data_IF_065090299010
#
_entry.id   IF_065090299010
#
_cell.length_a   1.000
_cell.length_b   1.000
_cell.length_c   1.000
_cell.angle_alpha   90.00
_cell.angle_beta   90.00
_cell.angle_gamma   90.00
#
_symmetry.space_group_name_H-M   'P 1'
#
loop_
_entity.id
_entity.type
_entity.pdbx_description
1 polymer ?
#
# COMPACT_ATOMS: atom_id res chain seq x y z
N UNK A 1 -11.29 22.25 14.69
CA UNK A 1 -9.90 21.17 14.18
C UNK A 1 -11.04 21.06 12.70
N UNK A 2 -10.60 20.98 11.39
CA UNK A 2 -10.84 21.26 10.02
C UNK A 2 -11.72 19.70 9.67
N UNK A 3 -13.08 19.49 9.90
CA UNK A 3 -14.01 18.53 9.97
C UNK A 3 -13.07 17.22 8.98
N UNK A 4 -12.16 16.53 9.03
CA UNK A 4 -11.58 15.67 8.16
C UNK A 4 -12.54 14.91 7.65
N UNK A 5 -12.71 14.64 6.37
CA UNK A 5 -13.82 13.99 5.44
C UNK A 5 -13.16 12.54 4.50
N UNK A 6 -13.97 11.56 5.13
CA UNK A 6 -13.38 10.25 4.80
C UNK A 6 -14.24 9.51 3.83
N UNK A 7 -13.74 9.13 2.93
CA UNK A 7 -14.41 7.88 1.68
C UNK A 7 -14.05 6.43 2.25
N UNK A 8 -14.58 5.78 1.71
CA UNK A 8 -14.88 4.26 1.31
C UNK A 8 -13.34 3.79 1.15
N UNK A 9 -12.33 4.51 0.12
CA UNK A 9 -10.93 4.07 -0.20
C UNK A 9 -10.00 4.86 0.49
N UNK A 10 -10.72 5.81 1.18
CA UNK A 10 -9.61 6.12 2.12
C UNK A 10 -9.27 5.09 3.51
N UNK A 11 -10.20 4.42 3.48
CA UNK A 11 -10.02 3.18 4.64
C UNK A 11 -9.80 1.47 3.66
N UNK A 12 -10.38 1.43 2.60
CA UNK A 12 -9.75 0.60 1.56
C UNK A 12 -8.82 0.86 0.94
N UNK A 13 -7.35 0.51 0.91
CA UNK A 13 -6.66 0.86 0.02
C UNK A 13 -5.88 -0.43 -0.60
N UNK A 14 -5.71 -0.43 -1.90
CA UNK A 14 -5.18 -1.24 -2.79
C UNK A 14 -3.61 -0.79 -2.50
N UNK A 15 -3.04 -1.79 -1.99
CA UNK A 15 -1.59 -2.02 -2.03
C UNK A 15 -0.80 -3.20 -1.61
N UNK A 16 0.70 -2.75 -1.55
CA UNK A 16 1.57 -4.51 -1.71
C UNK A 16 1.47 -4.48 0.30
N UNK A 17 1.57 -5.45 0.66
CA UNK A 17 2.13 -5.67 2.47
C UNK A 17 3.95 -5.39 2.54
N UNK A 18 3.44 -5.94 3.55
CA UNK A 18 3.28 -6.34 5.06
C UNK A 18 2.53 -5.08 5.52
N UNK A 19 2.67 -3.70 5.23
CA UNK A 19 2.52 -3.03 6.73
C UNK A 19 2.20 -1.61 5.46
N UNK A 20 1.23 -1.01 6.12
CA UNK A 20 0.62 0.48 5.01
C UNK A 20 1.69 1.43 5.46
N UNK A 21 2.19 1.44 7.18
CA UNK A 21 3.24 3.08 7.38
C UNK A 21 4.28 2.40 7.01
N UNK A 22 4.88 1.13 7.19
CA UNK A 22 6.44 1.10 6.65
C UNK A 22 6.83 0.34 5.29
N UNK A 23 5.58 0.22 4.31
CA UNK A 23 5.89 -0.16 2.99
C UNK A 23 5.28 0.67 2.27
N UNK A 24 3.86 0.94 2.10
CA UNK A 24 3.05 1.73 0.97
C UNK A 24 3.13 2.76 1.63
N UNK A 25 3.25 3.71 2.79
CA UNK A 25 3.99 4.86 3.13
C UNK A 25 4.85 5.24 2.13
N UNK A 26 6.15 4.43 2.37
CA UNK A 26 7.77 4.79 2.00
C UNK A 26 7.79 4.74 0.42
N UNK A 27 6.85 3.56 0.08
CA UNK A 27 6.71 4.14 -1.58
C UNK A 27 6.25 4.84 -2.24
N UNK A 28 4.88 5.28 -1.75
CA UNK A 28 4.34 6.83 -2.11
C UNK A 28 5.24 7.81 -2.00
N UNK A 29 6.11 7.45 -0.93
CA UNK A 29 7.58 9.05 -1.19
C UNK A 29 8.19 9.13 -1.90
N UNK A 30 8.75 8.06 -1.93
CA UNK A 30 9.70 7.51 -3.06
C UNK A 30 8.84 8.07 -4.41
N UNK A 31 7.62 7.62 -4.83
CA UNK A 31 7.40 8.07 -6.31
C UNK A 31 7.08 9.91 -6.07
N UNK A 32 6.32 10.31 -4.68
CA UNK A 32 6.83 11.69 -5.06
C UNK A 32 7.80 13.03 -5.60
N UNK A 33 9.01 12.03 -4.46
CA UNK A 33 10.12 12.53 -4.68
C UNK A 33 10.87 12.49 -6.13
N UNK A 34 10.63 11.31 -7.18
CA UNK A 34 10.32 11.25 -8.18
C UNK A 34 9.94 12.00 -8.97
N UNK A 35 8.39 12.40 -8.81
CA UNK A 35 7.77 13.47 -9.19
C UNK A 35 8.00 14.69 -9.08
N UNK A 36 8.92 14.81 -8.04
CA UNK A 36 9.33 16.54 -7.72
C UNK A 36 10.34 16.68 -8.62
N UNK A 37 11.39 15.90 -8.38
CA UNK A 37 12.50 16.01 -9.34
C UNK A 37 11.87 15.92 -11.32
N UNK A 38 10.74 15.29 -11.54
CA UNK A 38 10.31 15.66 -12.90
C UNK A 38 10.11 16.64 -13.32
N UNK A 39 8.98 17.39 -11.89
CA UNK A 39 8.32 18.76 -11.59
C UNK A 39 9.51 19.85 -12.30
N UNK A 40 10.40 19.57 -11.57
CA UNK A 40 11.37 20.55 -11.74
C UNK A 40 12.89 20.12 -13.06
N UNK A 41 12.60 19.42 -13.67
CA UNK A 41 12.78 19.04 -14.88
C UNK A 41 14.75 18.91 -14.70
N UNK A 42 14.26 17.98 -13.44
CA UNK A 42 15.94 17.56 -12.64
C UNK A 42 16.15 16.02 -12.81
N UNK A 43 15.30 15.86 -13.10
CA UNK A 43 15.30 13.84 -13.18
C UNK A 43 16.18 13.37 -14.00
N UNK A 44 16.52 13.78 -15.22
CA UNK A 44 17.61 13.28 -16.12
C UNK A 44 19.18 13.83 -15.75
N UNK A 45 19.47 15.08 -15.04
CA UNK A 45 20.75 15.43 -14.00
C UNK A 45 21.07 14.58 -13.10
N UNK A 46 20.08 14.11 -12.25
CA UNK A 46 20.66 12.68 -11.08
C UNK A 46 22.23 11.71 -11.26
N UNK A 47 22.87 12.17 -11.01
CA UNK A 47 23.58 10.94 -11.11
C UNK A 47 23.94 10.08 -9.46
N UNK A 48 23.44 10.44 -8.40
CA UNK A 48 23.12 9.81 -7.70
C UNK A 48 22.05 9.97 -6.68
N UNK A 49 21.30 9.26 -5.44
CA UNK A 49 20.73 9.21 -4.77
C UNK A 49 20.57 8.33 -3.48
N UNK A 50 20.84 9.52 -2.04
CA UNK A 50 20.82 8.55 -1.25
C UNK A 50 19.90 8.38 -0.22
N UNK A 51 19.32 7.90 0.64
CA UNK A 51 18.20 7.80 1.18
C UNK A 51 18.42 7.40 2.33
N UNK A 52 17.68 8.43 3.15
CA UNK A 52 17.93 8.37 4.61
C UNK A 52 16.54 7.52 5.58
N UNK A 53 16.46 6.46 6.28
CA UNK A 53 15.49 6.46 7.40
C UNK A 53 16.03 6.31 8.58
N UNK A 54 15.01 6.85 9.02
CA UNK A 54 15.29 7.52 10.71
C UNK A 54 13.88 6.81 11.50
N UNK A 55 14.11 6.98 12.87
CA UNK A 55 13.37 5.82 13.98
C UNK A 55 12.88 5.33 13.88
N UNK A 56 11.60 4.86 14.03
CA UNK A 56 10.74 3.59 14.06
C UNK A 56 10.88 2.99 12.37
N UNK A 57 11.23 3.85 11.26
CA UNK A 57 10.74 3.55 9.79
C UNK A 57 12.53 2.91 9.58
N UNK A 58 13.54 3.25 9.97
CA UNK A 58 14.61 2.81 10.17
C UNK A 58 14.76 1.44 11.21
N UNK A 59 14.48 1.39 12.17
CA UNK A 59 14.53 -0.03 13.49
C UNK A 59 13.28 -1.15 12.92
N UNK A 60 12.52 -0.96 12.03
CA UNK A 60 11.77 -1.95 11.55
C UNK A 60 11.77 -2.39 10.69
N UNK A 61 12.26 -1.46 9.40
CA UNK A 61 12.26 -1.37 7.93
C UNK A 61 12.09 -2.61 7.33
N UNK A 62 13.49 -3.04 7.63
CA UNK A 62 13.65 -4.33 6.87
C UNK A 62 12.72 -5.53 7.02
N UNK A 63 12.31 -5.41 8.15
CA UNK A 63 11.25 -6.51 8.83
C UNK A 63 9.94 -6.17 7.86
N UNK A 64 10.13 -5.21 7.54
CA UNK A 64 8.07 -4.79 6.74
C UNK A 64 8.64 -4.02 5.29
N UNK A 65 9.75 -4.48 4.80
CA UNK A 65 9.79 -4.44 3.44
C UNK A 65 10.02 -2.72 3.51
N UNK A 66 10.37 -2.01 3.84
CA UNK A 66 10.44 -0.12 3.71
C UNK A 66 11.60 -0.23 2.71
N UNK A 67 12.80 -0.64 2.89
CA UNK A 67 14.01 -0.91 1.77
C UNK A 67 13.25 -1.48 0.21
N UNK A 68 12.78 -2.21 0.41
CA UNK A 68 12.22 -3.09 -0.91
C UNK A 68 11.61 -1.94 -1.41
N UNK A 69 10.58 -1.32 -0.94
CA UNK A 69 8.98 -0.55 -1.00
C UNK A 69 9.82 0.84 -1.69
N UNK A 70 10.84 1.38 -1.13
CA UNK A 70 11.26 2.68 -1.97
C UNK A 70 12.18 2.50 -2.49
N UNK A 71 12.71 1.40 -2.85
CA UNK A 71 13.71 0.80 -4.42
C UNK A 71 12.39 0.53 -5.19
N UNK A 72 11.46 -0.16 -5.40
CA UNK A 72 10.50 -0.31 -6.43
C UNK A 72 9.42 1.36 -6.54
N UNK A 73 9.55 2.23 -5.01
CA UNK A 73 8.89 3.35 -5.57
C UNK A 73 10.01 4.55 -6.72
N UNK A 74 11.12 4.68 -6.37
CA UNK A 74 12.30 5.13 -6.63
C UNK A 74 12.50 4.50 -8.53
N UNK A 75 12.36 3.34 -8.77
CA UNK A 75 12.03 2.42 -9.78
C UNK A 75 10.74 3.11 -10.73
N UNK A 76 9.66 4.03 -10.14
CA UNK A 76 8.70 3.92 -11.22
C UNK A 76 7.47 3.17 -10.89
N UNK A 77 7.56 1.87 -9.83
CA UNK A 77 6.48 0.91 -9.84
C UNK A 77 5.25 1.49 -9.07
N UNK A 78 3.98 1.31 -9.45
CA UNK A 78 3.14 1.50 -8.38
C UNK A 78 2.33 0.58 -7.93
N UNK A 79 2.45 0.88 -6.08
CA UNK A 79 2.49 -0.16 -5.25
C UNK A 79 0.62 -0.78 -5.40
N UNK A 80 -0.16 -0.19 -6.58
CA UNK A 80 -1.82 -0.30 -6.34
C UNK A 80 -1.67 -1.46 -7.88
N UNK A 81 -0.51 -1.83 -8.34
CA UNK A 81 -0.87 -2.41 -10.22
C UNK A 81 0.72 -3.32 -10.03
N UNK A 82 1.81 -2.70 -9.72
CA UNK A 82 2.86 -4.02 -9.73
C UNK A 82 2.57 -5.21 -9.04
N UNK A 83 3.61 -5.69 -10.26
CA UNK A 83 3.69 -7.52 -9.92
C UNK A 83 4.05 -8.23 -9.27
N UNK A 84 3.41 -8.77 -7.89
CA UNK A 84 4.03 -9.08 -6.63
C UNK A 84 5.37 -10.00 -6.69
N UNK A 85 5.28 -11.00 -8.08
CA UNK A 85 6.03 -11.72 -8.41
C UNK A 85 7.34 -11.33 -8.95
N UNK A 86 7.31 -9.92 -9.17
CA UNK A 86 8.29 -9.31 -9.70
C UNK A 86 9.33 -8.95 -8.57
N UNK A 87 8.52 -8.71 -7.43
CA UNK A 87 9.65 -7.99 -6.42
C UNK A 87 10.70 -8.69 -6.11
N UNK A 88 11.06 -10.03 -6.08
CA UNK A 88 12.20 -10.43 -5.49
C UNK A 88 13.63 -10.22 -6.79
N UNK A 89 12.75 -10.42 -8.17
CA UNK A 89 13.79 -10.55 -8.89
C UNK A 89 14.33 -8.97 -9.14
N UNK A 90 13.32 -8.15 -9.13
CA UNK A 90 13.70 -6.30 -9.81
C UNK A 90 14.55 -6.09 -8.73
N UNK A 91 14.38 -6.28 -7.01
CA UNK A 91 15.44 -5.95 -6.06
C UNK A 91 16.51 -6.80 -6.11
N UNK A 92 16.63 -7.83 -6.44
CA UNK A 92 18.44 -8.83 -6.72
C UNK A 92 18.74 -8.12 -7.85
N UNK A 93 18.15 -7.43 -9.22
CA UNK A 93 18.81 -7.05 -10.17
C UNK A 93 19.45 -5.78 -9.47
N UNK A 94 18.29 -4.45 -8.82
CA UNK A 94 19.47 -3.42 -8.44
C UNK A 94 20.07 -3.33 -7.74
N UNK A 95 19.99 -4.68 -6.58
CA UNK A 95 21.35 -5.22 -5.51
C UNK A 95 22.45 -5.71 -6.67
N UNK A 96 22.42 -6.49 -7.77
CA UNK A 96 23.89 -7.26 -8.42
C UNK A 96 24.17 -6.33 -9.54
N UNK A 97 23.37 -5.08 -10.13
CA UNK A 97 23.84 -3.97 -10.82
C UNK A 97 24.54 -2.99 -10.06
N UNK A 98 23.90 -2.47 -9.25
CA UNK A 98 24.25 -1.78 -8.30
C UNK A 98 23.39 0.18 -8.77
N UNK A 99 22.86 -0.87 -9.71
CA UNK A 99 22.04 0.51 -10.86
C UNK A 99 20.63 0.87 -10.31
N UNK A 100 20.05 2.08 -9.84
CA UNK A 100 18.62 2.23 -10.13
C UNK A 100 18.31 2.77 -11.12
N UNK A 101 16.62 2.67 -11.77
CA UNK A 101 16.04 3.12 -12.65
C UNK A 101 14.95 4.40 -12.54
N UNK A 102 15.82 5.18 -12.14
CA UNK A 102 15.17 6.74 -10.90
C UNK A 102 13.53 7.01 -12.00
N UNK A 103 12.48 7.36 -11.16
CA UNK A 103 11.18 7.36 -12.26
C UNK A 103 10.58 6.54 -13.58
N UNK A 104 11.76 5.06 -13.57
CA UNK A 104 11.39 4.74 -14.94
C UNK A 104 12.07 4.88 -15.81
N UNK A 105 13.01 5.98 -15.67
CA UNK A 105 13.15 6.80 -16.97
C UNK A 105 14.88 6.36 -17.07
N UNK A 106 15.51 7.05 -16.27
CA UNK A 106 17.07 7.46 -16.08
C UNK A 106 17.79 6.52 -14.84
N UNK A 107 18.45 5.89 -15.71
CA UNK A 107 19.20 4.97 -14.97
C UNK A 107 20.71 5.79 -13.73
N UNK A 108 20.87 5.36 -12.78
CA UNK A 108 21.52 5.94 -11.88
C UNK A 108 22.68 4.88 -11.60
N UNK A 109 23.74 5.31 -11.19
CA UNK A 109 24.78 4.66 -10.00
C UNK A 109 23.80 4.38 -8.56
N UNK A 110 24.04 3.81 -8.38
CA UNK A 110 23.39 3.19 -6.45
C UNK A 110 23.62 2.11 -5.86
N UNK A 111 24.58 2.30 -5.01
CA UNK A 111 24.78 1.15 -3.70
C UNK A 111 24.23 1.42 -2.67
N UNK A 112 23.09 -0.24 -2.69
CA UNK A 112 22.14 -0.72 -1.79
C UNK A 112 22.45 -0.59 -0.42
N UNK A 113 23.98 -0.47 -0.09
CA UNK A 113 24.48 -0.85 0.96
C UNK A 113 25.17 0.70 1.51
N UNK A 114 25.66 1.48 0.72
CA UNK A 114 25.91 2.82 0.48
C UNK A 114 24.90 3.94 0.55
N UNK A 115 24.20 3.93 -0.25
CA UNK A 115 22.87 4.77 -0.72
C UNK A 115 21.87 4.95 0.18
N UNK A 116 21.37 3.54 0.86
CA UNK A 116 20.13 3.14 1.47
C UNK A 116 20.48 2.83 3.06
N UNK A 117 20.75 4.24 3.64
CA UNK A 117 21.06 4.33 5.08
C UNK A 117 20.09 4.72 6.04
N UNK A 118 19.71 3.43 7.22
CA UNK A 118 19.24 2.89 8.43
C UNK A 118 20.27 4.08 9.37
N UNK A 119 19.49 5.04 10.10
CA UNK A 119 19.92 5.66 11.10
C UNK A 119 18.98 4.84 12.24
N UNK A 120 19.53 4.29 12.93
CA UNK A 120 19.05 3.29 13.87
C UNK A 120 18.87 4.46 15.08
N UNK A 121 19.25 5.27 15.47
CA UNK A 121 19.31 6.11 16.50
C UNK A 121 19.20 7.42 16.30
N UNK A 122 18.90 8.24 15.06
CA UNK A 122 18.29 9.17 14.99
C UNK A 122 16.71 9.36 14.68
N UNK A 123 15.94 10.39 14.99
CA UNK A 123 14.91 10.92 14.61
C UNK A 123 14.51 12.08 14.54
N UNK A 124 13.44 12.13 13.71
CA UNK A 124 12.84 13.52 13.50
C UNK A 124 11.66 14.40 14.25
N UNK A 125 11.47 15.69 14.29
CA UNK A 125 10.69 15.96 15.48
C UNK A 125 9.22 15.58 15.47
N UNK A 126 8.71 15.55 13.90
CA UNK A 126 7.19 15.63 13.66
C UNK A 126 6.85 14.00 13.95
N UNK A 127 7.87 13.43 13.06
CA UNK A 127 6.93 12.21 13.17
C UNK A 127 7.93 10.90 13.47
N UNK A 128 7.99 9.55 14.19
CA UNK A 128 8.92 8.33 14.15
C UNK A 128 9.22 7.75 12.67
N UNK A 129 8.54 7.69 11.92
CA UNK A 129 8.25 7.34 10.59
C UNK A 129 8.87 8.42 9.74
N UNK A 130 10.18 8.66 9.34
CA UNK A 130 10.63 9.62 8.43
C UNK A 130 11.47 8.77 7.27
N UNK A 131 11.45 9.36 6.40
CA UNK A 131 12.55 9.20 5.05
C UNK A 131 12.75 10.25 4.57
N UNK A 132 14.25 10.86 4.44
CA UNK A 132 14.73 11.48 3.64
C UNK A 132 15.39 11.29 2.45
N UNK A 133 14.93 11.57 1.28
CA UNK A 133 15.94 11.33 -0.12
C UNK A 133 16.30 12.87 -0.71
N UNK A 134 17.60 12.24 -0.88
CA UNK A 134 18.49 13.35 -2.06
C UNK A 134 19.51 12.91 -2.91
N UNK A 135 18.62 13.67 -3.98
CA UNK A 135 19.28 13.82 -5.18
C UNK A 135 20.92 14.61 -5.26
N UNK A 136 21.60 13.99 -5.75
CA UNK A 136 22.70 14.60 -6.62
C UNK A 136 23.28 14.95 -7.81
N UNK A 137 23.01 16.03 -8.40
CA UNK A 137 22.86 16.27 -9.76
C UNK A 137 24.49 16.45 -10.32
N UNK A 138 24.15 16.47 -11.13
CA UNK A 138 25.68 16.56 -12.32
C UNK A 138 26.19 18.07 -12.68
N UNK A 139 25.11 18.87 -12.15
CA UNK A 139 25.71 20.17 -11.74
C UNK A 139 26.48 20.18 -10.53
N UNK A 140 26.51 19.54 -9.24
CA UNK A 140 27.38 19.53 -8.27
C UNK A 140 26.04 20.37 -7.25
N UNK A 141 24.96 20.46 -7.50
CA UNK A 141 23.97 20.65 -6.43
C UNK A 141 23.15 19.59 -5.94
N UNK A 142 22.67 19.27 -4.90
CA UNK A 142 22.24 18.34 -4.65
C UNK A 142 20.39 19.15 -3.99
N UNK A 143 19.47 18.39 -4.12
CA UNK A 143 17.57 18.28 -3.74
C UNK A 143 17.55 17.51 -2.95
N UNK A 144 16.91 18.12 -1.85
CA UNK A 144 16.68 17.24 -0.60
C UNK A 144 15.11 17.21 -0.58
N UNK A 145 14.27 16.09 0.05
CA UNK A 145 13.34 16.23 0.42
C UNK A 145 12.70 15.06 1.85
N UNK A 146 12.21 15.49 2.51
CA UNK A 146 12.18 15.08 4.00
C UNK A 146 10.59 14.00 3.66
N UNK A 147 9.86 13.18 4.06
CA UNK A 147 8.18 12.47 4.32
C UNK A 147 8.18 11.70 5.30
N UNK A 148 6.98 12.15 6.04
CA UNK A 148 6.48 11.32 6.67
C UNK A 148 5.52 10.48 6.74
N UNK A 149 5.39 9.09 7.14
CA UNK A 149 4.68 8.27 6.74
C UNK A 149 3.42 7.83 7.96
N UNK A 150 2.42 8.76 7.65
CA UNK A 150 1.20 9.00 8.77
C UNK A 150 0.38 7.87 9.30
N UNK A 151 0.33 6.81 8.82
CA UNK A 151 -0.67 5.42 8.60
C UNK A 151 -1.65 5.45 7.64
N UNK A 152 -2.11 4.52 7.74
CA UNK A 152 -2.95 4.14 6.61
C UNK A 152 -2.07 4.37 4.97
N UNK A 153 -1.28 4.32 4.75
CA UNK A 153 -0.51 4.69 3.49
C UNK A 153 -0.38 6.33 3.47
N UNK A 154 -0.93 6.81 3.84
CA UNK A 154 -0.84 8.52 3.66
C UNK A 154 0.71 9.17 4.20
N UNK A 155 1.05 9.78 3.22
CA UNK A 155 2.48 10.93 3.29
C UNK A 155 2.53 12.24 3.36
N UNK A 156 2.86 12.84 4.31
CA UNK A 156 3.29 14.03 4.17
C UNK A 156 4.48 14.61 4.26
N UNK A 157 4.96 15.66 3.56
CA UNK A 157 6.11 16.04 3.24
C UNK A 157 6.50 17.06 4.33
N UNK A 158 7.44 17.48 4.88
CA UNK A 158 8.19 18.39 5.54
C UNK A 158 7.95 19.49 4.99
N UNK A 159 7.38 20.72 5.90
CA UNK A 159 6.78 21.51 5.66
C UNK A 159 6.11 21.76 5.00
N UNK A 160 5.22 21.13 4.26
CA UNK A 160 3.40 20.94 3.64
C UNK A 160 2.79 20.99 4.95
N UNK A 161 1.88 21.65 5.29
CA UNK A 161 0.63 21.20 6.17
C UNK A 161 -0.17 20.93 5.46
N UNK A 162 -0.35 19.29 5.77
CA UNK A 162 -1.14 18.29 5.12
C UNK A 162 -1.90 18.81 3.85
N UNK A 163 -1.96 18.38 2.86
CA UNK A 163 -2.68 18.61 1.34
C UNK A 163 -3.88 19.15 1.87
N UNK A 164 -4.59 20.56 2.14
CA UNK A 164 -6.16 20.60 2.21
C UNK A 164 -6.76 19.37 0.83
N UNK A 165 -7.10 18.25 1.50
CA UNK A 165 -8.39 17.83 0.55
C UNK A 165 -9.22 18.94 0.65
N UNK A 166 -9.59 18.26 -0.74
CA UNK A 166 -11.31 19.47 -1.36
C UNK A 166 -12.02 19.53 -0.35
N UNK A 167 -12.93 20.04 0.37
CA UNK A 167 -13.95 20.10 1.30
C UNK A 167 -14.70 19.69 0.41
N UNK A 168 -15.72 18.56 0.59
CA UNK A 168 -16.89 18.58 -0.23
C UNK A 168 -17.84 18.97 0.56
N UNK A 169 -19.14 19.29 0.13
CA UNK A 169 -20.92 19.06 0.64
C UNK A 169 -21.43 17.78 0.77
N UNK A 170 -20.81 16.93 1.93
CA UNK A 170 -21.52 15.85 2.38
C UNK A 170 -23.34 16.18 2.54
N UNK A 171 -23.93 15.09 1.93
CA UNK A 171 -25.37 15.17 2.63
C UNK A 171 -26.20 14.45 3.46
N UNK A 172 -25.42 13.47 3.48
CA UNK A 172 -25.58 13.21 5.10
C UNK A 172 -24.56 13.47 5.90
N UNK A 173 -23.80 14.75 6.88
CA UNK A 173 -22.37 14.26 7.66
C UNK A 173 -22.50 13.46 8.55
N UNK A 174 -21.83 12.77 8.81
CA UNK A 174 -21.91 12.02 10.51
C UNK A 174 -20.64 12.00 11.03
N UNK A 175 -21.10 12.62 12.34
CA UNK A 175 -19.75 12.43 13.41
C UNK A 175 -20.17 11.60 14.68
N UNK A 176 -21.22 11.17 14.87
CA UNK A 176 -22.03 10.08 15.26
C UNK A 176 -22.74 9.55 15.46
N UNK A 177 -22.51 8.40 16.45
CA UNK A 177 -23.55 7.02 15.75
C UNK A 177 -25.17 7.38 15.93
N UNK A 178 -25.30 8.62 16.50
CA UNK A 178 -26.95 9.05 16.89
C UNK A 178 -27.37 9.98 15.32
N UNK A 179 -26.21 10.70 14.72
CA UNK A 179 -26.34 11.53 13.93
C UNK A 179 -26.72 10.23 11.92
N UNK A 180 -25.52 8.91 12.35
CA UNK A 180 -26.18 8.12 11.16
C UNK A 180 -27.54 7.49 11.24
N UNK A 181 -28.15 7.26 12.77
CA UNK A 181 -28.96 6.26 12.90
C UNK A 181 -30.24 7.80 12.77
N UNK A 182 -30.47 9.13 12.88
CA UNK A 182 -30.74 10.09 12.27
C UNK A 182 -31.27 9.97 11.00
N UNK A 183 -30.30 9.85 10.06
CA UNK A 183 -30.34 9.90 8.80
C UNK A 183 -31.30 8.47 8.09
N UNK A 184 -30.78 7.55 8.50
CA UNK A 184 -31.69 6.31 8.75
C UNK A 184 -33.14 6.44 8.61
N UNK A 185 -33.20 6.91 10.13
CA UNK A 185 -35.03 7.16 10.10
C UNK A 185 -35.34 8.32 9.73
N UNK A 186 -35.23 8.85 9.11
CA UNK A 186 -35.55 10.32 8.63
C UNK A 186 -35.86 10.13 6.86
N UNK A 187 -34.82 9.42 6.27
CA UNK A 187 -34.83 9.28 4.69
C UNK A 187 -35.62 7.70 4.64
N UNK A 188 -35.69 6.84 5.75
CA UNK A 188 -35.57 5.46 4.79
C UNK A 188 -34.47 4.81 4.60
N UNK A 189 -33.48 5.45 4.20
CA UNK A 189 -32.37 4.63 3.99
C UNK A 189 -31.41 3.74 4.67
N UNK A 190 -31.34 2.44 4.06
CA UNK A 190 -30.33 1.91 5.18
C UNK A 190 -28.45 2.70 5.59
N UNK A 191 -27.85 2.11 6.37
CA UNK A 191 -26.51 2.73 6.51
C UNK A 191 -25.46 2.78 4.94
N UNK A 192 -25.60 1.70 4.44
CA UNK A 192 -25.32 1.71 3.29
C UNK A 192 -25.35 2.55 2.05
N UNK A 193 -26.76 2.41 2.23
CA UNK A 193 -27.21 4.12 1.19
C UNK A 193 -26.80 5.37 1.54
N UNK A 194 -26.90 5.86 3.03
CA UNK A 194 -26.67 7.02 3.31
C UNK A 194 -25.31 7.26 3.23
N UNK A 195 -24.07 5.98 3.26
CA UNK A 195 -22.24 5.97 2.76
C UNK A 195 -22.47 6.53 1.16
N UNK A 196 -23.50 5.45 0.59
CA UNK A 196 -23.64 6.11 -1.12
C UNK A 196 -23.90 7.08 -1.37
N UNK A 197 -24.86 8.04 -0.64
CA UNK A 197 -25.12 8.83 -1.31
C UNK A 197 -24.23 10.15 -0.74
N UNK A 198 -23.48 10.14 0.35
CA UNK A 198 -22.29 10.78 0.60
C UNK A 198 -21.21 10.40 -0.81
N UNK A 199 -20.39 9.37 -0.82
CA UNK A 199 -20.17 8.94 -1.40
C UNK A 199 -20.11 9.87 -3.04
N UNK A 200 -21.29 10.06 -3.61
CA UNK A 200 -21.77 10.94 -4.41
C UNK A 200 -20.72 12.41 -4.60
N UNK A 201 -20.98 12.96 -3.35
CA UNK A 201 -20.22 14.05 -3.13
C UNK A 201 -18.58 14.05 -3.89
N UNK A 202 -18.17 13.05 -3.71
CA UNK A 202 -16.65 12.99 -4.44
C UNK A 202 -16.46 12.85 -5.52
N UNK A 203 -17.15 11.81 -6.64
CA UNK A 203 -18.07 11.22 -7.54
C UNK A 203 -19.20 10.33 -7.86
N UNK A 204 -19.85 10.26 -9.35
CA UNK A 204 -20.75 9.29 -9.83
C UNK A 204 -20.96 7.92 -8.82
N UNK A 205 -21.71 7.67 -8.91
CA UNK A 205 -22.67 6.28 -7.83
C UNK A 205 -21.86 5.18 -8.96
N UNK A 206 -21.42 5.54 -10.13
CA UNK A 206 -20.50 4.45 -10.79
C UNK A 206 -19.61 4.12 -11.06
N UNK A 207 -18.49 5.09 -10.25
CA UNK A 207 -17.32 4.86 -9.84
C UNK A 207 -17.18 4.80 -8.85
N UNK A 208 -18.17 5.02 -7.85
CA UNK A 208 -18.09 3.78 -6.43
C UNK A 208 -18.42 2.76 -6.36
N UNK A 209 -19.39 1.90 -7.56
CA UNK A 209 -19.58 0.86 -7.50
C UNK A 209 -18.13 -0.10 -8.47
N UNK A 210 -17.89 0.73 -9.43
CA UNK A 210 -16.46 -0.20 -10.27
C UNK A 210 -15.67 -0.20 -9.32
N UNK A 211 -15.18 1.26 -8.19
CA UNK A 211 -14.04 0.99 -7.16
C UNK A 211 -13.99 -0.30 -6.34
N UNK A 212 -15.58 -0.42 -6.01
CA UNK A 212 -15.65 -1.23 -4.73
C UNK A 212 -15.54 -2.46 -5.50
N UNK A 213 -16.43 -2.91 -6.60
CA UNK A 213 -15.96 -4.16 -7.02
C UNK A 213 -14.53 -4.47 -7.51
N UNK A 214 -13.45 -3.33 -7.80
CA UNK A 214 -12.46 -3.63 -7.76
C UNK A 214 -11.29 -3.93 -6.75
N UNK A 215 -11.91 -3.63 -5.75
CA UNK A 215 -11.43 -3.96 -4.33
C UNK A 215 -11.51 -5.27 -3.76
N UNK A 216 -12.96 -6.21 -4.11
CA UNK A 216 -13.61 -7.46 -3.95
C UNK A 216 -12.81 -8.07 -5.11
N UNK A 217 -12.68 -7.64 -6.04
CA UNK A 217 -11.73 -8.58 -6.88
C UNK A 217 -10.15 -8.97 -6.05
N UNK A 218 -9.61 -8.15 -5.84
CA UNK A 218 -8.56 -7.87 -5.12
C UNK A 218 -8.73 -8.54 -3.95
N UNK A 219 -9.65 -8.94 -3.33
CA UNK A 219 -9.51 -9.24 -1.91
C UNK A 219 -10.16 -10.77 -2.26
N UNK A 220 -10.91 -11.15 -3.71
CA UNK A 220 -10.68 -12.55 -3.95
C UNK A 220 -9.60 -13.25 -4.20
N UNK A 221 -8.70 -12.43 -5.22
CA UNK A 221 -7.46 -13.36 -6.14
C UNK A 221 -6.54 -13.13 -4.53
N UNK A 222 -6.40 -12.06 -3.69
CA UNK A 222 -5.72 -12.56 -2.27
C UNK A 222 -6.00 -13.89 -1.26
N UNK A 223 -6.95 -13.97 -1.53
CA UNK A 223 -7.36 -14.93 -0.86
C UNK A 223 -7.56 -15.97 -1.36
N UNK A 224 -7.51 -16.16 -2.94
CA UNK A 224 -6.92 -17.32 -3.77
C UNK A 224 -5.62 -17.52 -3.37
N UNK A 225 -4.69 -16.44 -3.92
CA UNK A 225 -3.10 -16.51 -3.41
C UNK A 225 -2.52 -17.26 -2.48
N UNK A 226 -3.58 -16.23 -1.43
CA UNK A 226 -3.05 -17.22 0.40
C UNK A 226 -3.22 -18.51 0.55
N UNK A 227 -4.05 -19.14 -0.35
CA UNK A 227 -4.82 -20.54 -0.15
C UNK A 227 -4.03 -21.55 -0.94
N UNK A 228 -3.28 -21.01 -2.05
CA UNK A 228 -2.05 -21.54 -2.85
C UNK A 228 -0.70 -21.89 -2.43
N UNK A 229 -0.35 -20.77 -1.71
CA UNK A 229 1.14 -19.86 -1.57
C UNK A 229 1.58 -21.12 -0.44
N UNK A 230 2.59 -21.86 -0.58
CA UNK A 230 3.13 -22.83 0.78
C UNK A 230 4.23 -21.92 1.15
N UNK A 231 5.20 -22.91 1.72
CA UNK A 231 6.36 -21.99 2.39
C UNK A 231 5.97 -21.62 3.59
N UNK A 232 7.62 -20.48 3.94
CA UNK A 232 7.55 -20.13 5.14
C UNK A 232 7.37 -18.33 4.96
N UNK A 233 7.03 -17.89 5.94
CA UNK A 233 6.93 -16.33 5.92
C UNK A 233 8.15 -15.76 6.18
N UNK A 234 8.45 -14.61 5.58
CA UNK A 234 9.74 -14.08 5.33
C UNK A 234 10.08 -13.25 6.94
N UNK A 235 11.25 -12.63 7.40
CA UNK A 235 11.63 -11.80 8.39
C UNK A 235 12.45 -12.69 9.56
N UNK A 236 12.55 -14.01 9.16
CA UNK A 236 13.55 -14.94 10.00
C UNK A 236 13.23 -15.36 11.78
N UNK A 237 11.75 -15.46 11.56
CA UNK A 237 11.28 -16.49 12.55
C UNK A 237 10.15 -18.01 12.30
N UNK A 238 10.82 -18.07 11.42
CA UNK A 238 10.87 -19.67 10.67
C UNK A 238 8.78 -19.97 10.93
N UNK A 239 8.13 -19.01 10.48
CA UNK A 239 7.04 -19.32 10.81
C UNK A 239 6.08 -19.57 9.28
N UNK A 240 5.71 -21.16 9.52
CA UNK A 240 5.00 -21.79 8.23
C UNK A 240 3.54 -21.66 7.78
N UNK A 241 3.13 -21.37 6.44
CA UNK A 241 2.48 -20.54 5.92
C UNK A 241 1.23 -22.20 6.26
N UNK A 242 0.15 -22.10 6.72
CA UNK A 242 -0.80 -22.63 7.12
C UNK A 242 -1.89 -22.70 5.85
N UNK A 243 -2.59 -22.13 5.13
CA UNK A 243 -3.84 -21.75 4.15
C UNK A 243 -3.47 -22.88 3.54
N UNK A 244 -2.04 -22.97 2.61
CA UNK A 244 -2.23 -23.96 1.35
C UNK A 244 -2.79 -25.56 2.25
N UNK A 245 -1.81 -25.54 2.94
CA UNK A 245 -1.99 -27.04 3.22
C UNK A 245 -3.77 -27.70 3.83
N UNK A 246 -4.15 -26.31 4.60
CA UNK A 246 -5.21 -26.58 5.28
C UNK A 246 -6.44 -26.69 3.80
N UNK A 247 -6.33 -26.09 2.92
CA UNK A 247 -7.03 -25.85 1.77
C UNK A 247 -6.97 -26.96 1.04
N UNK A 248 -5.93 -27.85 0.96
CA UNK A 248 -5.45 -28.76 0.27
C UNK A 248 -6.14 -29.93 0.85
N UNK A 249 -6.25 -30.13 2.13
CA UNK A 249 -7.21 -31.25 3.12
C UNK A 249 -8.67 -31.39 2.54
N UNK A 250 -8.89 -29.88 3.06
CA UNK A 250 -10.11 -29.64 2.94
C UNK A 250 -11.11 -29.87 1.81
N UNK A 251 -10.27 -29.12 0.67
CA UNK A 251 -11.08 -29.65 -0.74
C UNK A 251 -10.81 -31.26 -0.99
N UNK A 252 -10.07 -31.85 -0.80
CA UNK A 252 -10.40 -33.50 -0.64
C UNK A 252 -10.27 -33.76 -2.36
N UNK A 253 -9.10 -33.17 -2.82
CA UNK A 253 -8.91 -33.91 -4.27
C UNK A 253 -9.85 -33.13 -5.56
N UNK A 254 -10.73 -32.24 -5.32
CA UNK A 254 -12.07 -31.50 -6.07
C UNK A 254 -10.56 -30.36 -7.24
N UNK A 255 -11.02 -30.60 -8.30
CA UNK A 255 -10.31 -29.64 -9.30
C UNK A 255 -11.09 -28.85 -9.22
N UNK A 256 -10.08 -27.38 -9.93
CA UNK A 256 -10.26 -25.96 -9.74
C UNK A 256 -8.96 -25.44 -10.42
N UNK A 257 -9.42 -24.41 -11.35
CA UNK A 257 -8.50 -23.78 -11.92
C UNK A 257 -8.98 -22.28 -11.41
N UNK A 258 -9.20 -21.71 -11.10
CA UNK A 258 -9.69 -20.28 -10.19
C UNK A 258 -10.39 -19.80 -9.20
N UNK A 259 -10.70 -18.95 -8.58
CA UNK A 259 -11.34 -18.10 -7.39
C UNK A 259 -12.39 -19.25 -7.60
N UNK A 260 -13.28 -18.95 -8.83
CA UNK A 260 -14.84 -18.77 -8.40
C UNK A 260 -15.26 -20.54 -8.57
N UNK A 261 -14.20 -21.47 -9.46
CA UNK A 261 -14.49 -22.67 -9.52
C UNK A 261 -14.30 -23.32 -8.35
N UNK A 262 -12.78 -22.59 -7.35
CA UNK A 262 -12.64 -22.84 -6.42
C UNK A 262 -14.37 -23.02 -5.10
N UNK A 263 -13.98 -21.74 -5.28
CA UNK A 263 -15.43 -21.63 -4.36
C UNK A 263 -16.43 -22.48 -4.91
N UNK A 264 -16.87 -23.33 -5.91
CA UNK A 264 -18.21 -24.08 -6.50
C UNK A 264 -17.63 -25.20 -5.81
N UNK A 265 -16.21 -25.59 -5.94
CA UNK A 265 -15.90 -27.10 -5.02
C UNK A 265 -15.62 -27.25 -3.63
N UNK A 266 -15.59 -26.07 -3.16
CA UNK A 266 -15.91 -26.07 -1.55
C UNK A 266 -17.34 -25.64 -1.67
N UNK A 267 -18.42 -25.23 -2.04
CA UNK A 267 -19.50 -25.50 -1.54
C UNK A 267 -20.27 -26.52 -2.23
N UNK A 268 -19.77 -27.30 -3.07
CA UNK A 268 -20.02 -29.00 -3.30
C UNK A 268 -19.68 -30.04 -2.57
N UNK A 269 -18.54 -29.45 -1.83
CA UNK A 269 -18.11 -30.46 -0.47
C UNK A 269 -18.76 -30.74 0.88
N UNK A 270 -19.87 -29.95 0.75
CA UNK A 270 -21.27 -29.89 1.52
C UNK A 270 -21.63 -28.90 2.17
N UNK A 271 -23.15 -29.31 2.98
CA UNK A 271 -23.72 -28.03 3.39
C UNK A 271 -23.44 -28.51 4.93
N UNK A 272 -23.35 -29.54 5.57
CA UNK A 272 -23.33 -29.71 7.05
C UNK A 272 -22.62 -28.96 8.19
N UNK A 273 -22.88 -28.66 9.19
CA UNK A 273 -22.34 -27.85 9.89
C UNK A 273 -20.97 -28.21 10.53
N UNK A 274 -20.37 -29.62 10.19
CA UNK A 274 -19.11 -29.70 10.53
C UNK A 274 -18.13 -28.93 9.31
N UNK A 275 -18.65 -29.51 8.35
CA UNK A 275 -18.52 -28.59 7.00
C UNK A 275 -17.71 -27.51 7.08
N UNK A 276 -18.66 -26.37 7.41
CA UNK A 276 -19.06 -25.20 7.16
C UNK A 276 -18.12 -24.86 8.11
N UNK A 277 -17.89 -25.57 9.45
CA UNK A 277 -16.68 -25.04 10.74
C UNK A 277 -15.64 -25.61 10.55
N UNK A 278 -15.07 -26.24 9.49
CA UNK A 278 -13.81 -26.81 9.44
C UNK A 278 -13.45 -25.58 8.15
N UNK A 279 -14.08 -24.67 7.81
CA UNK A 279 -13.52 -23.47 6.88
C UNK A 279 -13.89 -22.46 7.11
N UNK A 280 -14.42 -22.42 8.39
CA UNK A 280 -14.31 -20.98 8.93
C UNK A 280 -13.72 -20.88 10.15
#
# INVERSE_FOLDING_TARGET
MPNEQISVFDIFKIGIGPSSSHTLGPWRAAQQFTAALAKQEMLADVEQVKILLYGSLAKTGKGHGTDIAILLGLAGGDPVTFDVNAIDSTVAEIKETQKLNLGGHHTINFSYDDDLIFLFMESLPFHPNAVTFQAFLSTGKAFSETYYSIGGGFVVKEGENGSEKEQVDLPFPVEKASELLHWCLSTGLKVSEVVMENEAAWRPEAETKKGILQHYQVIKECIYRGSHTGGFLPGGLDVARRAQKLNQRLIAGQTYTDYDSWVLAIRNGGNGFNYILDWV
#
